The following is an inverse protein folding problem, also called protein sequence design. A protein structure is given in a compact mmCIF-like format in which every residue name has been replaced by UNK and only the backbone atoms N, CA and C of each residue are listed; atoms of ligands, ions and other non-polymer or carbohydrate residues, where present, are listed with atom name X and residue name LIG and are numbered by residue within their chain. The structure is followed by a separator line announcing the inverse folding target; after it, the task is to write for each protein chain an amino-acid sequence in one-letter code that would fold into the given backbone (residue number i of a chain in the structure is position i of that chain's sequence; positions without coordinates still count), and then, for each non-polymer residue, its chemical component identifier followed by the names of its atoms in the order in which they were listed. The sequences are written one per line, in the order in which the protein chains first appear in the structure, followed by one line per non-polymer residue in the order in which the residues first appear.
data_IF_393107717242
#
_entry.id   IF_393107717242
#
_cell.length_a   1.000
_cell.length_b   1.000
_cell.length_c   1.000
_cell.angle_alpha   90.00
_cell.angle_beta   90.00
_cell.angle_gamma   90.00
#
_symmetry.space_group_name_H-M   'P 1'
#
loop_
_entity.id
_entity.type
_entity.pdbx_description
1 polymer ?
#
# COMPACT_ATOMS: atom_id res chain seq x y z
N UNK A 1 -17.32 -16.44 35.30
CA UNK A 1 -17.60 -16.17 33.46
C UNK A 1 -17.03 -15.71 32.72
N UNK A 2 -16.81 -15.92 31.48
CA UNK A 2 -15.87 -14.92 30.57
C UNK A 2 -17.17 -14.22 29.50
N UNK A 3 -18.09 -14.48 29.79
CA UNK A 3 -19.20 -13.90 28.66
C UNK A 3 -18.89 -12.19 28.41
N UNK A 4 -18.59 -11.39 29.59
CA UNK A 4 -17.75 -10.07 29.16
C UNK A 4 -16.74 -10.01 28.47
N UNK A 5 -16.04 -11.04 28.56
CA UNK A 5 -14.72 -10.75 28.26
C UNK A 5 -14.78 -11.06 26.46
N UNK A 6 -16.26 -12.01 26.34
CA UNK A 6 -15.95 -12.32 24.86
C UNK A 6 -16.79 -11.59 24.37
N UNK A 7 -18.00 -11.22 25.14
CA UNK A 7 -18.58 -9.89 24.20
C UNK A 7 -17.67 -8.32 24.11
N UNK A 8 -16.56 -8.24 24.53
CA UNK A 8 -15.53 -7.33 24.64
C UNK A 8 -14.91 -7.54 23.63
N UNK A 9 -14.29 -9.02 23.31
CA UNK A 9 -13.44 -9.43 21.90
C UNK A 9 -14.05 -8.97 20.31
N UNK A 10 -15.63 -9.67 20.85
CA UNK A 10 -16.66 -8.73 19.09
C UNK A 10 -16.93 -7.79 18.82
N UNK A 11 -16.76 -6.94 20.05
CA UNK A 11 -16.84 -5.13 19.59
C UNK A 11 -15.70 -4.99 19.68
N UNK A 12 -13.99 -5.46 19.94
CA UNK A 12 -12.61 -4.92 19.85
C UNK A 12 -12.42 -5.20 18.00
N UNK A 13 -13.09 -6.83 17.72
CA UNK A 13 -12.80 -7.33 16.74
C UNK A 13 -13.88 -6.73 15.11
N UNK A 14 -14.75 -5.29 15.67
CA UNK A 14 -15.76 -4.73 14.98
C UNK A 14 -14.72 -3.30 14.52
N UNK A 15 -13.56 -2.91 15.64
CA UNK A 15 -12.91 -1.68 15.96
C UNK A 15 -11.46 -1.78 15.09
N UNK A 16 -11.29 -3.09 14.94
CA UNK A 16 -9.75 -3.83 14.34
C UNK A 16 -9.31 -2.93 13.80
N UNK A 17 -9.97 -2.50 12.48
CA UNK A 17 -9.22 -2.17 10.85
C UNK A 17 -9.81 -0.60 11.20
N UNK A 18 -10.01 -0.04 12.45
CA UNK A 18 -10.22 1.87 12.84
C UNK A 18 -9.06 2.48 13.15
N UNK A 19 -7.78 0.75 13.64
CA UNK A 19 -6.77 1.82 14.25
C UNK A 19 -5.50 2.59 13.80
N UNK A 20 -5.09 3.37 13.97
CA UNK A 20 -3.65 3.78 13.20
C UNK A 20 -2.55 3.16 12.44
N UNK A 21 -2.51 1.95 13.33
CA UNK A 21 -1.48 0.81 12.70
C UNK A 21 -1.72 0.49 11.28
N UNK A 22 -3.35 -0.28 11.05
CA UNK A 22 -4.37 -0.49 10.07
C UNK A 22 -4.00 0.66 8.85
N UNK A 23 -4.36 1.82 9.23
CA UNK A 23 -4.51 2.98 8.13
C UNK A 23 -2.87 3.62 8.06
N UNK A 24 -2.14 3.47 8.37
CA UNK A 24 -0.64 3.10 8.14
C UNK A 24 -0.22 2.54 6.92
N UNK A 25 -0.41 1.00 7.18
CA UNK A 25 -0.18 0.02 6.65
C UNK A 25 -1.31 0.08 5.19
N UNK A 26 -2.05 0.23 5.22
CA UNK A 26 -3.17 0.89 3.93
C UNK A 26 -2.68 1.99 2.93
N UNK A 27 -2.05 3.18 4.09
CA UNK A 27 -1.68 4.30 3.29
C UNK A 27 -0.76 3.62 2.36
N UNK A 28 0.33 3.18 2.98
CA UNK A 28 1.55 2.81 2.16
C UNK A 28 1.35 1.61 1.26
N UNK A 29 0.33 0.98 1.44
CA UNK A 29 0.28 -0.45 0.28
C UNK A 29 -0.41 0.25 -1.09
N UNK A 30 -1.80 1.38 -0.64
CA UNK A 30 -2.16 1.95 -1.85
C UNK A 30 -1.44 2.49 -2.51
N UNK A 31 -0.23 3.37 -1.83
CA UNK A 31 0.92 4.12 -2.57
C UNK A 31 1.99 3.39 -3.41
N UNK A 32 1.67 2.33 -3.10
CA UNK A 32 2.31 1.33 -3.82
C UNK A 32 2.13 0.54 -4.57
N UNK A 33 0.53 0.44 -4.77
CA UNK A 33 -0.16 0.12 -5.68
C UNK A 33 0.02 1.00 -7.06
N UNK A 34 -0.15 2.64 -6.36
CA UNK A 34 -0.56 3.67 -7.61
C UNK A 34 0.75 3.67 -8.28
N UNK A 35 2.26 3.64 -7.31
CA UNK A 35 3.48 3.65 -8.23
C UNK A 35 3.74 2.71 -9.24
N UNK A 36 3.24 1.15 -8.75
CA UNK A 36 3.49 0.54 -9.73
C UNK A 36 2.52 0.56 -10.97
N UNK A 37 1.32 1.22 -11.03
CA UNK A 37 0.67 1.89 -12.29
C UNK A 37 1.27 2.64 -12.72
N UNK A 38 2.11 3.78 -12.08
CA UNK A 38 2.73 4.59 -12.43
C UNK A 38 3.87 4.52 -13.37
N UNK A 39 4.65 3.44 -12.46
CA UNK A 39 5.91 3.59 -12.72
C UNK A 39 6.46 2.24 -12.41
N UNK A 40 6.10 1.31 -13.50
CA UNK A 40 6.42 0.01 -13.41
C UNK A 40 7.74 -0.63 -13.56
N UNK A 41 8.67 0.30 -14.35
CA UNK A 41 10.06 0.46 -14.30
C UNK A 41 10.61 0.44 -12.85
N UNK A 42 10.20 0.77 -11.90
CA UNK A 42 10.96 1.45 -10.54
C UNK A 42 10.80 0.19 -10.03
N UNK A 43 9.89 -1.16 -10.22
CA UNK A 43 9.71 -2.34 -9.55
C UNK A 43 10.85 -3.39 -10.24
N UNK A 44 11.78 -3.48 -11.28
CA UNK A 44 12.65 -4.09 -11.72
C UNK A 44 13.54 -3.62 -10.84
N UNK A 45 14.26 -4.52 -10.71
CA UNK A 45 15.85 -4.39 -9.53
C UNK A 45 16.55 -3.81 -10.79
N UNK A 46 16.89 -3.92 -12.20
CA UNK A 46 17.20 -3.22 -13.23
C UNK A 46 16.95 -1.69 -13.85
N UNK A 47 16.31 -0.83 -13.14
CA UNK A 47 15.79 0.39 -13.69
C UNK A 47 16.24 0.53 -12.76
N UNK A 48 17.63 0.80 -11.65
CA UNK A 48 18.24 1.64 -11.13
C UNK A 48 19.03 2.72 -12.04
N UNK A 49 18.56 3.63 -11.89
CA UNK A 49 18.58 4.82 -13.64
C UNK A 49 19.79 5.32 -12.60
N UNK A 50 21.08 4.92 -13.16
CA UNK A 50 22.41 5.16 -12.68
C UNK A 50 23.42 4.60 -12.96
N UNK A 51 23.07 3.89 -14.23
CA UNK A 51 23.90 3.26 -15.66
C UNK A 51 24.06 4.46 -17.02
N UNK A 52 23.51 5.39 -16.42
CA UNK A 52 23.79 6.54 -17.65
C UNK A 52 25.00 7.40 -17.19
N UNK A 53 25.79 6.62 -17.20
CA UNK A 53 27.54 7.22 -16.75
C UNK A 53 28.63 6.36 -16.39
N UNK A 54 27.95 4.97 -16.01
CA UNK A 54 29.20 4.29 -15.32
C UNK A 54 29.99 3.13 -16.24
N UNK A 55 31.19 3.14 -16.39
CA UNK A 55 31.73 2.44 -17.11
C UNK A 55 31.70 0.76 -16.77
N UNK A 56 32.23 -0.19 -18.12
CA UNK A 56 31.62 -1.38 -17.81
C UNK A 56 32.31 -2.05 -16.51
N UNK A 57 33.31 -1.48 -16.02
CA UNK A 57 34.20 -1.83 -14.46
C UNK A 57 33.37 -2.34 -13.25
N UNK A 58 32.31 -1.27 -13.41
CA UNK A 58 31.26 -0.52 -12.47
C UNK A 58 29.94 -1.47 -12.33
N UNK A 59 29.89 -1.94 -13.60
CA UNK A 59 28.91 -2.64 -13.55
C UNK A 59 28.76 -4.19 -13.19
N UNK A 60 30.00 -4.56 -13.61
CA UNK A 60 30.64 -5.77 -13.02
C UNK A 60 30.97 -5.74 -11.54
N UNK A 61 31.25 -4.80 -10.95
CA UNK A 61 31.47 -4.98 -9.70
C UNK A 61 30.25 -4.60 -8.45
N UNK A 62 29.00 -4.32 -9.69
CA UNK A 62 27.83 -3.97 -8.85
C UNK A 62 26.59 -5.62 -8.97
N UNK A 63 27.47 -6.16 -9.91
CA UNK A 63 26.78 -7.52 -10.37
C UNK A 63 27.50 -8.29 -9.43
N UNK A 64 29.06 -8.60 -8.92
CA UNK A 64 29.55 -9.23 -7.84
C UNK A 64 28.82 -8.70 -6.51
N UNK A 65 28.51 -7.58 -6.29
CA UNK A 65 27.97 -7.26 -4.98
C UNK A 65 26.75 -7.45 -4.97
N UNK A 66 26.05 -7.70 -5.85
CA UNK A 66 24.27 -8.32 -6.00
C UNK A 66 24.84 -9.62 -5.80
N UNK A 67 25.13 -10.35 -6.59
CA UNK A 67 25.48 -11.94 -5.87
C UNK A 67 25.59 -12.28 -4.40
N UNK A 68 26.41 -11.39 -3.92
CA UNK A 68 26.96 -11.69 -2.25
C UNK A 68 25.61 -11.39 -1.50
N UNK A 69 25.40 -9.83 -2.14
CA UNK A 69 23.73 -9.77 -1.19
C UNK A 69 22.85 -10.66 -1.43
N UNK A 70 22.52 -11.34 -2.49
CA UNK A 70 21.59 -12.39 -2.76
C UNK A 70 21.92 -13.55 -1.67
N UNK A 71 23.13 -13.95 -1.66
CA UNK A 71 24.14 -15.22 -0.85
C UNK A 71 23.52 -15.20 0.24
N UNK A 72 23.88 -13.59 0.57
CA UNK A 72 23.64 -13.32 2.31
C UNK A 72 22.14 -13.18 2.52
N UNK A 73 21.35 -12.98 1.94
CA UNK A 73 19.48 -12.78 1.90
C UNK A 73 19.51 -14.36 2.21
N UNK A 74 19.93 -14.88 1.32
CA UNK A 74 19.61 -17.00 1.55
C UNK A 74 20.12 -17.37 2.81
N UNK A 75 21.34 -16.68 2.99
CA UNK A 75 22.13 -17.03 4.33
C UNK A 75 21.12 -16.83 5.73
N UNK A 76 20.96 -14.78 5.41
CA UNK A 76 20.13 -14.70 6.57
C UNK A 76 18.23 -15.20 6.57
N UNK A 77 17.81 -15.56 5.46
CA UNK A 77 16.36 -16.34 5.14
C UNK A 77 16.50 -17.69 6.00
N UNK A 78 17.73 -18.30 6.31
CA UNK A 78 17.99 -19.65 6.55
C UNK A 78 18.00 -19.22 8.37
N UNK A 79 19.16 -18.67 8.66
CA UNK A 79 18.96 -17.87 10.20
C UNK A 79 18.03 -17.90 10.80
N UNK A 80 17.27 -16.72 10.28
CA UNK A 80 15.93 -16.28 10.52
C UNK A 80 14.55 -17.16 10.48
N UNK A 81 14.75 -18.42 9.92
CA UNK A 81 14.21 -19.45 10.06
C UNK A 81 14.19 -20.35 11.66
N UNK A 82 15.55 -20.56 11.67
CA UNK A 82 15.81 -21.23 13.48
C UNK A 82 15.60 -20.00 13.79
N UNK A 83 15.56 -18.72 14.16
CA UNK A 83 14.91 -18.15 14.93
C UNK A 83 13.47 -17.70 15.50
N UNK A 84 12.74 -18.31 14.45
CA UNK A 84 11.05 -17.99 13.94
C UNK A 84 10.42 -19.35 14.85
N UNK A 85 10.74 -20.14 15.89
CA UNK A 85 10.27 -20.90 17.03
C UNK A 85 9.50 -20.45 17.86
N UNK A 86 10.35 -19.47 18.24
CA UNK A 86 10.21 -19.10 19.96
C UNK A 86 9.37 -17.54 19.18
N UNK A 87 8.41 -17.04 19.47
CA UNK A 87 7.80 -15.85 19.52
C UNK A 87 6.44 -15.37 18.60
N UNK A 88 5.82 -15.31 18.30
CA UNK A 88 4.11 -15.21 17.43
C UNK A 88 4.79 -15.04 16.18
N UNK A 89 3.54 -16.36 16.03
CA UNK A 89 3.10 -16.57 14.49
C UNK A 89 3.06 -15.28 14.44
N UNK A 90 3.98 -14.60 13.11
CA UNK A 90 4.24 -14.19 12.16
C UNK A 90 3.27 -14.49 11.13
N UNK A 91 2.47 -13.53 10.35
CA UNK A 91 1.35 -14.26 9.39
C UNK A 91 1.71 -14.78 8.10
N UNK A 92 1.38 -15.62 7.16
CA UNK A 92 1.99 -16.03 5.98
C UNK A 92 3.13 -15.71 5.46
N UNK A 93 3.72 -15.89 5.69
CA UNK A 93 5.40 -15.83 4.87
C UNK A 93 5.24 -14.76 3.30
N UNK A 94 4.56 -14.16 3.50
CA UNK A 94 4.41 -13.34 1.98
C UNK A 94 5.59 -13.02 1.50
N UNK A 95 6.02 -13.67 -0.04
CA UNK A 95 6.83 -13.73 -0.82
C UNK A 95 6.98 -12.53 -1.27
N UNK A 96 7.90 -11.74 -1.50
CA UNK A 96 8.15 -10.17 -2.10
C UNK A 96 8.12 -10.44 -3.69
N UNK A 97 8.45 -11.31 -4.33
CA UNK A 97 8.60 -11.38 -5.84
C UNK A 97 6.67 -11.66 -6.29
N UNK A 98 6.50 -12.25 -5.83
CA UNK A 98 4.72 -12.73 -5.97
C UNK A 98 4.43 -11.51 -5.69
N UNK A 99 4.18 -10.35 -4.85
CA UNK A 99 3.80 -9.22 -4.72
C UNK A 99 4.05 -8.17 -5.63
N UNK A 100 5.25 -8.24 -6.17
CA UNK A 100 5.14 -7.09 -7.31
C UNK A 100 4.87 -7.71 -8.40
N UNK A 101 4.53 -9.20 -8.67
CA UNK A 101 3.91 -10.09 -10.24
C UNK A 101 2.64 -9.83 -9.86
N UNK A 102 1.65 -8.93 -9.58
CA UNK A 102 0.31 -8.78 -9.32
C UNK A 102 -0.74 -7.99 -10.88
N UNK A 103 -1.07 -9.21 -11.41
CA UNK A 103 -1.96 -8.99 -12.62
C UNK A 103 -2.87 -7.54 -12.54
N UNK A 104 -3.19 -7.21 -11.69
CA UNK A 104 -4.46 -5.80 -11.50
C UNK A 104 -4.65 -4.95 -10.07
N UNK A 105 -3.29 -4.56 -9.60
CA UNK A 105 -2.46 -3.68 -8.84
C UNK A 105 -3.67 -2.82 -8.57
N UNK A 106 -4.47 -2.19 -9.21
CA UNK A 106 -5.79 -1.58 -8.62
C UNK A 106 -6.52 -2.11 -8.22
N UNK A 107 -7.43 -3.15 -8.35
CA UNK A 107 -7.93 -4.35 -7.47
C UNK A 107 -7.93 -4.37 -6.43
N UNK A 108 -6.37 -4.53 -6.05
CA UNK A 108 -5.78 -4.48 -4.61
C UNK A 108 -5.84 -3.46 -3.65
N UNK A 109 -5.42 -2.41 -4.19
CA UNK A 109 -5.37 -0.30 -3.74
C UNK A 109 -6.96 -0.59 -3.56
N UNK A 110 -8.42 -1.07 -4.15
CA UNK A 110 -9.47 -0.53 -4.20
C UNK A 110 -9.95 -1.77 -2.73
N UNK A 111 -9.50 -2.52 -2.32
CA UNK A 111 -9.67 -3.43 -1.27
C UNK A 111 -9.59 -2.80 0.01
N UNK A 112 -8.25 -1.58 -0.53
CA UNK A 112 -7.96 -1.13 1.03
C UNK A 112 -8.94 -0.34 1.12
N UNK A 113 -9.64 0.50 0.00
CA UNK A 113 -10.12 1.58 0.05
C UNK A 113 -11.79 1.24 0.68
N UNK A 114 -11.70 0.34 -0.13
CA UNK A 114 -13.24 -0.23 0.76
C UNK A 114 -12.84 -0.39 1.89
N UNK A 115 -12.59 -1.04 2.79
CA UNK A 115 -12.07 -1.07 4.15
C UNK A 115 -12.55 0.25 4.83
N UNK A 116 -11.27 1.48 4.04
CA UNK A 116 -11.26 2.49 4.82
C UNK A 116 -12.90 3.25 4.83
N UNK A 117 -13.81 3.00 4.08
CA UNK A 117 -15.00 3.83 3.84
C UNK A 117 -15.91 2.85 4.94
N UNK A 118 -15.62 1.14 4.91
CA UNK A 118 -16.52 0.58 5.89
C UNK A 118 -16.61 0.41 7.18
N UNK A 119 -15.62 1.07 7.68
CA UNK A 119 -14.96 1.79 8.79
C UNK A 119 -14.83 2.93 9.56
N UNK A 120 -15.03 3.66 8.28
CA UNK A 120 -15.11 5.08 8.41
C UNK A 120 -14.06 5.87 9.24
N UNK A 121 -12.71 5.79 8.60
CA UNK A 121 -11.67 6.93 8.70
C UNK A 121 -12.16 8.19 9.34
N UNK A 122 -11.21 8.99 10.05
CA UNK A 122 -11.45 10.30 10.68
C UNK A 122 -9.88 11.04 9.94
N UNK A 123 -9.43 10.56 9.27
CA UNK A 123 -8.23 10.95 8.25
C UNK A 123 -8.88 11.31 6.95
N UNK A 124 -8.74 12.48 6.68
CA UNK A 124 -8.85 12.89 5.50
C UNK A 124 -7.79 12.25 3.93
N UNK A 125 -6.63 12.21 4.40
CA UNK A 125 -5.44 12.27 3.62
C UNK A 125 -5.86 10.26 2.83
N UNK A 126 -6.14 9.76 3.76
CA UNK A 126 -7.15 8.99 2.96
C UNK A 126 -8.13 8.25 1.94
N UNK A 127 -8.79 9.22 1.89
CA UNK A 127 -10.27 9.65 1.41
C UNK A 127 -9.52 10.33 0.06
N UNK A 128 -8.34 10.79 0.56
CA UNK A 128 -8.18 11.62 -0.97
C UNK A 128 -6.79 10.31 -2.01
N UNK A 129 -6.27 8.72 -1.03
CA UNK A 129 -5.71 8.80 -2.04
C UNK A 129 -6.80 7.34 -2.74
N UNK A 130 -7.91 7.52 -1.89
CA UNK A 130 -8.73 6.14 -2.17
C UNK A 130 -9.66 7.25 -3.39
N UNK A 131 -10.61 8.87 -3.64
CA UNK A 131 -10.11 9.08 -4.74
C UNK A 131 -9.46 8.73 -6.24
N UNK A 132 -8.03 8.77 -6.08
CA UNK A 132 -7.07 8.57 -7.09
C UNK A 132 -7.22 6.89 -7.21
N UNK A 133 -7.11 6.41 -6.31
CA UNK A 133 -7.53 5.15 -6.93
C UNK A 133 -8.76 4.76 -7.79
N UNK A 134 -10.14 4.87 -7.48
CA UNK A 134 -11.17 5.21 -7.92
C UNK A 134 -11.21 5.42 -9.23
N UNK A 135 -10.95 7.06 -9.27
CA UNK A 135 -10.50 7.98 -10.55
C UNK A 135 -9.89 6.94 -11.63
N UNK A 136 -9.13 5.89 -11.28
CA UNK A 136 -8.20 4.96 -12.06
C UNK A 136 -9.00 3.92 -12.57
N UNK A 137 -9.78 3.39 -12.03
CA UNK A 137 -11.01 2.55 -12.55
C UNK A 137 -12.19 3.52 -12.82
N UNK A 138 -12.36 4.66 -13.03
CA UNK A 138 -13.03 5.12 -13.54
C UNK A 138 -15.00 5.24 -13.03
N UNK A 139 -14.40 4.91 -11.71
CA UNK A 139 -15.64 4.73 -11.15
C UNK A 139 -16.02 6.30 -10.62
N UNK A 140 -16.91 7.09 -10.92
CA UNK A 140 -16.94 8.21 -10.58
C UNK A 140 -17.63 8.57 -9.53
N UNK A 141 -18.79 7.85 -9.57
CA UNK A 141 -20.06 7.99 -8.25
C UNK A 141 -18.78 7.72 -7.06
N UNK A 142 -18.04 6.51 -6.92
CA UNK A 142 -17.14 6.30 -5.70
C UNK A 142 -16.43 7.47 -5.51
N UNK A 143 -15.49 7.75 -6.54
CA UNK A 143 -14.52 9.31 -6.39
C UNK A 143 -15.74 10.35 -5.83
N UNK A 144 -16.67 10.60 -6.05
CA UNK A 144 -17.71 11.54 -5.32
C UNK A 144 -17.69 11.55 -4.16
N UNK A 145 -17.98 9.82 -3.31
CA UNK A 145 -18.50 9.67 -2.15
C UNK A 145 -17.03 10.05 -1.79
N UNK A 146 -15.60 9.49 -1.85
CA UNK A 146 -15.04 10.03 -1.23
C UNK A 146 -14.76 11.75 -1.01
N UNK A 147 -14.99 12.27 -1.80
CA UNK A 147 -14.26 13.65 -1.43
C UNK A 147 -15.59 13.83 -0.84
N UNK A 148 -16.72 13.90 -1.08
CA UNK A 148 -17.80 14.12 0.22
C UNK A 148 -17.55 13.88 1.58
N UNK A 149 -16.91 12.06 2.26
CA UNK A 149 -16.44 12.25 3.32
C UNK A 149 -14.69 12.53 3.73
N UNK A 150 -14.39 13.00 2.70
CA UNK A 150 -13.30 13.84 2.92
C UNK A 150 -13.45 14.99 3.77
N UNK A 151 -14.46 15.54 2.72
CA UNK A 151 -14.90 17.72 3.35
C UNK A 151 -15.66 17.14 4.73
N UNK A 152 -16.66 16.14 4.82
CA UNK A 152 -16.81 16.38 6.14
C UNK A 152 -16.03 16.41 7.31
N UNK A 153 -14.72 15.40 7.31
CA UNK A 153 -13.44 15.45 7.84
C UNK A 153 -12.38 16.67 7.89
N UNK A 154 -12.18 16.79 6.79
CA UNK A 154 -11.54 17.91 6.48
C UNK A 154 -11.57 18.59 5.43
N UNK A 155 -11.77 20.01 5.24
CA UNK A 155 -12.22 21.16 4.15
C UNK A 155 -11.19 21.77 3.77
N UNK A 156 -10.31 21.50 4.54
CA UNK A 156 -8.75 22.89 3.87
C UNK A 156 -7.70 21.61 3.81
N UNK A 157 -8.10 20.49 3.30
CA UNK A 157 -6.91 19.56 3.24
C UNK A 157 -6.24 19.49 1.73
N UNK A 158 -5.00 19.82 1.59
CA UNK A 158 -4.36 20.23 0.51
C UNK A 158 -4.64 19.05 -1.02
N UNK A 159 -4.38 18.06 -0.22
CA UNK A 159 -4.51 16.81 -1.34
C UNK A 159 -5.84 16.82 -1.81
N UNK A 160 -7.26 16.52 -0.71
CA UNK A 160 -8.38 17.03 -1.17
C UNK A 160 -8.88 18.05 -2.04
N UNK A 161 -7.94 19.42 -2.39
CA UNK A 161 -8.34 20.49 -3.01
C UNK A 161 -7.68 19.82 -4.81
N UNK A 162 -6.85 18.72 -4.78
CA UNK A 162 -5.92 18.46 -5.57
C UNK A 162 -7.04 17.77 -6.08
N UNK A 163 -7.72 16.39 -5.71
CA UNK A 163 -8.28 15.29 -6.13
C UNK A 163 -9.68 15.95 -6.86
N UNK A 164 -10.28 16.97 -6.20
CA UNK A 164 -11.24 17.79 -6.59
C UNK A 164 -11.38 18.72 -7.60
N UNK A 165 -10.36 19.51 -8.18
CA UNK A 165 -9.72 19.65 -9.46
C UNK A 165 -10.13 18.66 -10.70
N UNK A 166 -8.89 17.68 -9.99
CA UNK A 166 -8.66 16.42 -11.15
C UNK A 166 -10.28 15.72 -11.36
N UNK A 167 -10.85 15.58 -10.66
CA UNK A 167 -12.27 15.00 -10.53
C UNK A 167 -13.15 15.66 -11.59
N UNK A 168 -13.04 17.73 -11.19
CA UNK A 168 -13.66 18.12 -12.29
C UNK A 168 -13.05 18.33 -13.66
N UNK A 169 -11.90 18.48 -14.06
CA UNK A 169 -11.37 17.95 -15.47
C UNK A 169 -11.77 16.93 -16.22
N UNK A 170 -12.07 15.59 -15.07
CA UNK A 170 -12.35 14.72 -15.87
C UNK A 170 -13.75 14.51 -15.91
N UNK A 171 -14.50 15.59 -15.17
CA UNK A 171 -16.24 15.70 -15.43
C UNK A 171 -16.81 16.32 -16.78
N UNK A 172 -15.83 16.96 -17.66
CA UNK A 172 -16.50 17.31 -18.25
C UNK A 172 -17.11 16.89 -19.77
N UNK A 173 -18.28 16.86 -19.41
CA UNK A 173 -18.87 16.62 -20.76
C UNK A 173 -18.45 17.41 -22.46
#
# INVERSE_FOLDING_TARGET
MTLCSYISLLRMEDHLRKHDYYYQGAKLAIKIYLRMIDRPEDMNENSVRSMEGMSENEIKKMKKKLKKLKEQEEENKKKEKEVKEEGLQRGPQLDPEALLKIDNPLAEAAKFCHNLHTYGMNKGTGYALCAEVYRRKDKVLLTLKCLNEGLKIDKVHPLLHVQKVKFLRNCKC
#
